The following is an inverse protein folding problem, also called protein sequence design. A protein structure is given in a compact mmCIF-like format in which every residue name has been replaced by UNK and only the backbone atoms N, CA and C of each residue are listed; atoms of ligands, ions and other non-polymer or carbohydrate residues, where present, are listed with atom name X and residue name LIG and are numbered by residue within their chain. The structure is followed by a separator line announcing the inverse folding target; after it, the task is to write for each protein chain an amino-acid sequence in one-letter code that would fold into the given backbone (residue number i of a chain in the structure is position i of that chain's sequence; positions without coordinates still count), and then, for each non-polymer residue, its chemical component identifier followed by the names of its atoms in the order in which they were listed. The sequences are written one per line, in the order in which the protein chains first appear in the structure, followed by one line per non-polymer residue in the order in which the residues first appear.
data_IF_370159411196
#
_entry.id   IF_370159411196
#
_cell.length_a   1.000
_cell.length_b   1.000
_cell.length_c   1.000
_cell.angle_alpha   90.00
_cell.angle_beta   90.00
_cell.angle_gamma   90.00
#
_symmetry.space_group_name_H-M   'P 1'
#
loop_
_entity.id
_entity.type
_entity.pdbx_description
1 polymer ?
#
# COMPACT_ATOMS: atom_id res chain seq x y z
N UNK A 1 4.95 -16.92 22.40
CA UNK A 1 4.51 -15.46 23.95
C UNK A 1 4.52 -14.22 23.15
N UNK A 2 3.56 -13.72 22.88
CA UNK A 2 3.21 -12.54 22.69
C UNK A 2 3.29 -11.40 23.31
N UNK A 3 3.87 -10.47 23.50
CA UNK A 3 4.11 -9.13 24.52
C UNK A 3 3.01 -8.00 23.60
N UNK A 4 2.38 -7.38 24.76
CA UNK A 4 1.38 -6.86 25.01
C UNK A 4 0.99 -5.44 24.47
N UNK A 5 1.26 -5.20 23.43
CA UNK A 5 1.45 -3.66 22.54
C UNK A 5 1.57 -2.39 23.83
N UNK A 6 2.25 -1.55 23.75
CA UNK A 6 2.58 -0.32 24.74
C UNK A 6 1.26 0.24 24.41
N UNK A 7 0.56 0.69 23.69
CA UNK A 7 -0.71 1.41 23.53
C UNK A 7 -2.11 0.91 24.52
N UNK A 8 -2.23 -0.16 24.68
CA UNK A 8 -3.27 -0.87 25.48
C UNK A 8 -3.03 -0.12 26.49
N UNK A 9 -1.78 -0.38 27.42
CA UNK A 9 -1.91 0.38 28.64
C UNK A 9 -1.95 1.62 29.21
N UNK A 10 -1.87 2.33 28.10
CA UNK A 10 -2.51 3.78 28.19
C UNK A 10 -3.89 4.02 28.57
N UNK A 11 -4.91 3.34 27.45
CA UNK A 11 -6.22 3.42 27.23
C UNK A 11 -6.02 2.71 29.03
N UNK A 12 -6.08 1.02 29.62
CA UNK A 12 -6.33 0.85 30.87
C UNK A 12 -6.34 1.93 31.85
N UNK A 13 -4.93 2.50 31.72
CA UNK A 13 -4.79 3.40 32.83
C UNK A 13 -5.24 4.63 32.64
N UNK A 14 -6.19 5.28 31.84
CA UNK A 14 -7.17 6.58 31.62
C UNK A 14 -8.52 5.76 32.65
N UNK A 15 -9.02 4.70 31.83
CA UNK A 15 -10.18 3.86 32.47
C UNK A 15 -10.34 3.57 34.54
N UNK A 16 -9.10 3.56 34.45
CA UNK A 16 -9.23 3.42 36.14
C UNK A 16 -8.65 4.85 37.14
N UNK A 17 -8.74 5.82 36.25
CA UNK A 17 -8.60 7.32 37.33
C UNK A 17 -10.40 8.17 37.10
N UNK A 18 -11.21 7.50 35.54
CA UNK A 18 -12.35 8.38 35.65
C UNK A 18 -13.52 7.94 36.15
N UNK A 19 -13.30 5.97 36.42
CA UNK A 19 -14.37 5.49 36.90
C UNK A 19 -14.79 5.59 38.53
N UNK A 20 -13.54 6.00 39.14
CA UNK A 20 -13.98 6.07 41.09
C UNK A 20 -14.18 7.55 41.16
N UNK A 21 -14.68 8.22 40.38
CA UNK A 21 -14.93 9.44 40.71
C UNK A 21 -16.18 9.62 40.22
N UNK A 22 -17.25 8.66 39.45
CA UNK A 22 -18.66 8.93 38.99
C UNK A 22 -19.70 7.69 39.56
N UNK A 23 -19.34 7.05 40.46
CA UNK A 23 -20.16 5.67 40.72
C UNK A 23 -20.76 5.72 42.31
N UNK A 24 -21.02 7.29 42.94
CA UNK A 24 -21.50 7.50 44.33
C UNK A 24 -21.72 8.82 44.57
N UNK A 25 -22.81 8.75 43.79
CA UNK A 25 -24.53 9.68 43.71
C UNK A 25 -25.27 8.94 42.84
N UNK A 26 -26.45 8.31 43.17
CA UNK A 26 -27.11 7.99 42.51
C UNK A 26 -28.41 10.15 42.74
N UNK A 27 -28.79 10.51 41.61
CA UNK A 27 -29.24 11.38 40.97
C UNK A 27 -28.30 13.00 40.54
N UNK A 28 -27.43 12.69 39.78
CA UNK A 28 -27.09 13.45 38.92
C UNK A 28 -27.16 13.61 37.23
N UNK A 29 -27.88 14.38 36.68
CA UNK A 29 -27.91 14.65 35.48
C UNK A 29 -26.52 15.53 35.33
N UNK A 30 -25.05 14.26 34.98
CA UNK A 30 -24.19 15.28 34.82
C UNK A 30 -24.51 15.82 33.45
N UNK A 31 -24.60 17.10 33.25
CA UNK A 31 -24.74 17.59 32.56
C UNK A 31 -22.70 17.89 31.96
N UNK A 32 -22.53 16.91 31.31
CA UNK A 32 -20.69 16.41 30.66
C UNK A 32 -20.17 18.03 29.99
N UNK A 33 -20.96 19.12 29.78
CA UNK A 33 -20.85 20.34 29.10
C UNK A 33 -21.39 22.02 29.98
N UNK A 34 -21.32 21.26 31.38
CA UNK A 34 -21.85 22.40 32.18
C UNK A 34 -20.89 23.65 31.75
N UNK A 35 -20.57 25.16 32.35
CA UNK A 35 -19.76 26.20 32.60
C UNK A 35 -19.26 26.15 33.58
N UNK A 36 -19.42 25.03 34.88
CA UNK A 36 -18.90 25.01 36.11
C UNK A 36 -17.79 23.80 35.83
N UNK A 37 -18.33 22.84 34.65
CA UNK A 37 -16.82 21.82 34.28
C UNK A 37 -15.81 22.94 33.47
N UNK A 38 -15.71 23.72 32.80
CA UNK A 38 -15.04 24.39 31.33
C UNK A 38 -13.53 24.29 32.28
N UNK A 39 -13.17 24.81 33.49
CA UNK A 39 -12.04 24.85 34.35
C UNK A 39 -11.04 23.18 34.59
N UNK A 40 -11.74 22.53 34.94
CA UNK A 40 -11.70 21.21 34.64
C UNK A 40 -11.29 20.99 33.15
N UNK A 41 -11.95 21.11 32.25
CA UNK A 41 -11.93 20.51 30.87
C UNK A 41 -10.20 21.40 30.59
N UNK A 42 -10.42 22.31 30.61
CA UNK A 42 -9.62 23.86 30.15
C UNK A 42 -8.07 22.70 30.76
N UNK A 43 -7.91 22.40 32.06
CA UNK A 43 -6.60 21.51 32.97
C UNK A 43 -6.20 20.62 31.78
N UNK A 44 -7.23 19.59 32.18
CA UNK A 44 -7.04 18.47 31.12
C UNK A 44 -6.66 18.38 29.87
N UNK A 45 -7.02 19.09 29.20
CA UNK A 45 -6.07 19.88 27.65
C UNK A 45 -5.23 20.31 28.06
N UNK A 46 -4.88 21.25 28.94
CA UNK A 46 -3.34 21.48 29.23
C UNK A 46 -2.37 20.47 29.51
N UNK A 47 -2.59 20.02 30.57
CA UNK A 47 -1.67 18.27 30.79
C UNK A 47 -1.42 17.59 30.05
N UNK A 48 -2.98 17.41 28.92
CA UNK A 48 -2.67 16.61 27.95
C UNK A 48 -1.66 17.13 26.81
N UNK A 49 -2.16 18.47 26.31
CA UNK A 49 -1.45 18.87 25.06
C UNK A 49 -0.11 19.39 25.97
N UNK A 50 0.87 19.42 27.36
CA UNK A 50 1.84 19.71 27.94
C UNK A 50 2.76 18.44 27.48
N UNK A 51 1.84 17.21 27.96
CA UNK A 51 2.51 15.86 28.37
C UNK A 51 3.20 15.54 26.60
N UNK A 52 1.89 15.65 25.85
CA UNK A 52 1.90 16.06 24.15
C UNK A 52 3.66 16.24 23.92
N UNK A 53 3.66 17.41 24.05
CA UNK A 53 4.74 18.40 23.65
C UNK A 53 5.81 18.00 23.92
N UNK A 54 6.14 17.63 25.28
CA UNK A 54 6.94 17.13 26.16
C UNK A 54 7.53 15.77 25.46
N UNK A 55 6.63 14.50 25.29
CA UNK A 55 6.55 13.66 24.37
C UNK A 55 7.07 13.49 23.03
N UNK A 56 6.42 14.89 22.27
CA UNK A 56 6.87 14.50 20.98
C UNK A 56 7.83 15.21 20.65
N UNK A 57 7.73 16.31 21.17
CA UNK A 57 8.96 17.43 20.74
C UNK A 57 10.17 17.44 21.30
N UNK A 58 10.60 17.11 22.86
CA UNK A 58 11.87 16.63 23.64
C UNK A 58 12.36 15.49 23.08
N UNK A 59 11.52 14.75 22.23
CA UNK A 59 11.91 13.20 21.72
C UNK A 59 13.57 13.12 21.70
N UNK A 60 14.53 13.04 22.50
CA UNK A 60 16.07 12.59 22.42
C UNK A 60 15.46 10.92 21.63
N UNK A 61 15.95 10.37 20.94
CA UNK A 61 16.47 9.53 20.37
C UNK A 61 16.65 8.75 21.37
N UNK A 62 16.08 7.22 21.77
CA UNK A 62 16.13 6.29 22.48
C UNK A 62 17.39 5.41 22.59
N UNK A 63 18.77 5.11 23.44
CA UNK A 63 19.78 4.68 23.23
C UNK A 63 19.77 3.56 22.49
N UNK A 64 18.70 3.22 22.45
CA UNK A 64 18.84 1.57 21.51
C UNK A 64 18.92 2.10 19.95
N UNK A 65 17.92 2.52 19.34
CA UNK A 65 18.12 3.59 17.93
C UNK A 65 19.25 3.73 17.95
N UNK A 66 19.66 4.91 19.20
CA UNK A 66 20.74 5.41 18.60
C UNK A 66 22.31 4.23 18.56
N UNK A 67 22.43 2.94 19.00
CA UNK A 67 23.49 2.22 19.04
C UNK A 67 22.79 1.25 17.69
N UNK A 68 21.58 0.99 17.66
CA UNK A 68 21.32 0.12 16.35
C UNK A 68 21.43 0.99 15.20
N UNK A 69 21.59 2.50 15.10
CA UNK A 69 21.88 3.38 13.79
C UNK A 69 23.65 3.36 13.96
N UNK A 70 24.28 3.39 14.92
CA UNK A 70 25.72 3.27 15.23
C UNK A 70 25.90 1.75 14.26
N UNK A 71 25.35 0.70 14.71
CA UNK A 71 25.83 -0.74 14.19
C UNK A 71 25.61 -0.50 12.74
N UNK A 72 24.49 0.04 12.23
CA UNK A 72 24.41 0.03 10.65
C UNK A 72 25.35 0.62 10.45
N UNK A 73 25.72 2.22 10.70
CA UNK A 73 27.03 3.14 10.47
C UNK A 73 28.08 2.18 10.01
N UNK A 74 28.31 1.63 11.22
CA UNK A 74 30.41 0.38 11.28
C UNK A 74 29.49 -0.73 9.77
N UNK A 75 28.61 -1.62 9.87
CA UNK A 75 28.56 -2.16 9.13
C UNK A 75 28.50 -1.90 7.58
N UNK A 76 28.00 -0.56 6.91
CA UNK A 76 27.76 -0.03 5.50
C UNK A 76 29.65 0.01 5.53
N UNK A 77 29.36 1.07 6.15
CA UNK A 77 31.17 1.79 5.77
C UNK A 77 32.37 0.07 5.94
N UNK A 78 32.10 -0.90 6.55
CA UNK A 78 32.67 -1.76 6.47
C UNK A 78 32.47 -2.60 4.67
N UNK A 79 31.66 -2.77 4.28
CA UNK A 79 30.62 -3.03 3.27
C UNK A 79 31.37 -2.05 2.13
N UNK A 80 31.32 -0.64 2.50
CA UNK A 80 31.83 -0.01 1.00
C UNK A 80 33.10 -0.28 0.71
N UNK A 81 34.11 -0.53 2.26
CA UNK A 81 35.08 -0.71 2.20
C UNK A 81 35.78 -2.23 1.40
N UNK A 82 35.33 -2.85 1.65
CA UNK A 82 35.44 -4.07 1.04
C UNK A 82 34.75 -4.21 -0.28
N UNK A 83 33.89 -3.41 -1.10
CA UNK A 83 33.53 -3.45 -2.04
C UNK A 83 34.65 -2.59 -3.07
N UNK A 84 35.05 -1.66 -2.46
CA UNK A 84 36.07 -0.48 -3.02
C UNK A 84 37.27 -1.47 -3.07
N UNK A 85 37.52 -2.29 -1.87
CA UNK A 85 38.76 -2.89 -2.81
C UNK A 85 38.85 -4.01 -3.50
N UNK A 86 37.78 -4.66 -3.63
CA UNK A 86 37.44 -5.46 -4.57
C UNK A 86 37.27 -5.30 -5.94
N UNK A 87 36.83 -4.48 -6.12
CA UNK A 87 36.60 -3.54 -7.69
C UNK A 87 38.38 -3.08 -8.26
N UNK A 88 39.37 -2.48 -6.87
CA UNK A 88 40.45 -1.93 -7.23
C UNK A 88 41.13 -3.17 -7.69
N UNK A 89 40.95 -3.96 -6.93
CA UNK A 89 41.91 -5.34 -7.13
C UNK A 89 41.24 -6.06 -8.28
N UNK A 90 40.13 -5.85 -9.05
CA UNK A 90 39.80 -6.58 -10.39
C UNK A 90 40.05 -5.57 -11.31
N UNK A 91 40.34 -4.04 -10.99
CA UNK A 91 40.54 -3.05 -12.00
C UNK A 91 42.11 -3.52 -12.33
N UNK A 92 43.17 -3.63 -11.50
CA UNK A 92 44.59 -3.68 -11.13
C UNK A 92 45.14 -5.03 -12.12
N UNK A 93 44.05 -6.12 -11.86
CA UNK A 93 44.39 -7.57 -12.66
C UNK A 93 43.81 -7.35 -14.06
N UNK A 94 42.83 -6.69 -14.11
CA UNK A 94 41.85 -6.79 -15.37
C UNK A 94 42.71 -5.36 -16.47
N UNK A 95 43.81 -4.51 -15.97
CA UNK A 95 44.26 -4.02 -16.78
C UNK A 95 43.67 -2.59 -17.26
N UNK A 96 42.17 -2.78 -17.19
CA UNK A 96 40.95 -2.28 -18.08
C UNK A 96 40.31 -1.09 -17.37
N UNK A 97 39.67 0.21 -17.94
CA UNK A 97 38.79 1.03 -17.26
C UNK A 97 37.48 0.19 -16.46
N UNK A 98 37.40 1.18 -15.43
CA UNK A 98 36.44 0.36 -14.49
C UNK A 98 34.70 0.53 -15.56
N UNK A 99 34.38 0.92 -16.81
CA UNK A 99 33.74 1.14 -17.76
C UNK A 99 33.66 -0.04 -18.54
N UNK A 100 34.44 -1.11 -18.70
CA UNK A 100 35.01 -2.14 -19.44
C UNK A 100 34.61 -3.39 -18.33
N UNK A 101 34.67 -3.05 -17.29
CA UNK A 101 34.36 -4.32 -16.45
C UNK A 101 33.12 -5.15 -16.61
N UNK A 102 33.43 -6.48 -17.02
CA UNK A 102 31.82 -7.03 -16.94
C UNK A 102 31.32 -7.80 -15.39
N UNK A 103 32.35 -7.73 -14.53
CA UNK A 103 32.53 -8.54 -13.39
C UNK A 103 31.70 -7.32 -12.05
N UNK A 104 31.26 -6.44 -12.55
CA UNK A 104 31.02 -5.12 -11.16
C UNK A 104 30.12 -6.06 -10.55
N UNK A 105 29.96 -5.55 -9.02
CA UNK A 105 28.63 -6.04 -8.06
C UNK A 105 27.34 -5.56 -9.25
N UNK A 106 26.26 -6.13 -8.41
CA UNK A 106 24.51 -5.65 -8.86
C UNK A 106 24.91 -4.62 -8.69
N UNK A 107 23.67 -3.27 -9.74
CA UNK A 107 23.14 -2.17 -9.38
C UNK A 107 22.33 -2.08 -7.80
N UNK A 108 21.46 -3.29 -7.81
CA UNK A 108 20.36 -3.55 -6.88
C UNK A 108 21.25 -3.39 -5.09
N UNK A 109 22.67 -4.11 -5.20
CA UNK A 109 23.09 -4.67 -4.06
C UNK A 109 23.85 -3.12 -3.96
N UNK A 110 24.31 -2.34 -4.90
CA UNK A 110 25.25 -0.78 -4.62
C UNK A 110 24.38 0.16 -4.01
N UNK A 111 23.01 -0.08 -4.55
CA UNK A 111 22.00 0.81 -4.05
C UNK A 111 21.63 0.33 -2.66
N UNK A 112 21.39 -0.78 -2.12
CA UNK A 112 20.76 -1.22 -0.65
C UNK A 112 21.98 -0.41 -0.14
N UNK A 113 23.36 -0.42 -0.83
CA UNK A 113 24.71 0.97 0.38
C UNK A 113 24.37 2.27 0.56
N UNK A 114 23.54 2.71 -0.45
CA UNK A 114 23.37 4.37 -0.89
C UNK A 114 21.64 4.45 -0.06
N UNK A 115 21.17 3.45 -0.13
CA UNK A 115 19.30 3.61 0.56
C UNK A 115 19.21 2.44 1.33
N UNK A 116 18.35 2.77 2.83
CA UNK A 116 18.37 1.84 3.33
C UNK A 116 16.49 1.82 3.47
N UNK A 117 16.08 0.51 1.97
CA UNK A 117 14.65 0.33 1.85
C UNK A 117 13.18 0.43 3.47
N UNK A 118 14.16 0.45 4.61
CA UNK A 118 12.94 -0.02 5.41
C UNK A 118 12.73 1.31 6.53
N UNK A 119 13.74 2.24 6.56
CA UNK A 119 13.77 3.70 6.84
C UNK A 119 13.21 4.41 5.68
N UNK A 120 13.40 4.17 4.51
CA UNK A 120 13.22 5.28 3.13
C UNK A 120 14.24 6.33 3.29
N UNK A 121 15.54 6.18 3.65
CA UNK A 121 16.47 6.95 3.92
C UNK A 121 17.80 7.13 3.09
N UNK A 122 18.51 7.89 2.82
CA UNK A 122 19.98 7.81 2.37
C UNK A 122 20.83 7.42 3.28
N UNK A 123 21.97 6.64 3.38
CA UNK A 123 22.60 6.08 4.13
C UNK A 123 23.61 6.94 4.94
N UNK A 124 23.61 8.23 4.49
CA UNK A 124 24.00 9.39 5.03
C UNK A 124 23.54 9.82 6.36
N UNK A 125 22.32 9.68 6.50
CA UNK A 125 21.49 9.68 7.68
C UNK A 125 21.75 9.08 9.43
N UNK A 126 22.42 7.82 8.40
CA UNK A 126 23.75 7.24 9.92
C UNK A 126 24.83 8.02 9.88
N UNK A 127 25.13 8.85 9.99
CA UNK A 127 26.36 9.53 10.28
C UNK A 127 27.56 9.25 8.78
N UNK A 128 27.27 8.77 7.89
CA UNK A 128 28.81 8.25 6.49
C UNK A 128 28.36 9.92 6.29
N UNK A 129 29.40 10.41 6.21
CA UNK A 129 29.60 11.98 5.71
C UNK A 129 30.48 11.61 4.10
N UNK A 130 29.02 12.46 3.71
CA UNK A 130 28.95 12.92 2.00
C UNK A 130 30.18 12.64 1.11
N UNK A 131 31.37 13.33 1.45
CA UNK A 131 32.59 13.55 1.49
C UNK A 131 33.52 12.33 1.72
N UNK A 132 33.10 11.49 2.45
CA UNK A 132 34.00 9.83 2.79
C UNK A 132 34.18 8.90 0.83
N UNK A 133 35.58 9.15 0.90
CA UNK A 133 35.71 8.57 -0.55
C UNK A 133 35.55 7.11 -1.14
N UNK A 134 35.03 6.54 0.04
CA UNK A 134 34.27 5.25 0.20
C UNK A 134 32.53 5.00 -0.65
N UNK A 135 32.03 6.53 -0.18
CA UNK A 135 30.77 6.41 -0.43
C UNK A 135 30.68 7.18 -2.10
N UNK A 136 31.50 8.45 -2.26
CA UNK A 136 31.26 8.73 -3.84
C UNK A 136 32.00 8.01 -4.58
N UNK A 137 33.12 6.82 -3.99
CA UNK A 137 33.32 5.27 -5.57
C UNK A 137 31.97 4.55 -5.93
N UNK A 138 31.36 4.29 -4.49
CA UNK A 138 29.89 3.73 -4.36
C UNK A 138 28.73 3.83 -5.27
N UNK A 139 28.78 5.93 -5.55
CA UNK A 139 28.07 6.55 -6.12
C UNK A 139 28.42 6.41 -7.80
N UNK A 140 29.50 6.33 -8.02
CA UNK A 140 30.23 7.20 -8.80
C UNK A 140 29.75 5.57 -9.83
N UNK A 141 30.03 3.75 -9.26
CA UNK A 141 29.94 2.65 -9.35
C UNK A 141 28.60 2.42 -9.74
N UNK A 142 27.83 2.97 -8.75
CA UNK A 142 26.10 2.36 -9.19
C UNK A 142 26.04 3.28 -10.36
N UNK A 143 26.84 4.66 -10.58
CA UNK A 143 26.11 5.28 -12.34
C UNK A 143 26.47 4.52 -12.59
N UNK A 144 27.73 4.06 -13.48
CA UNK A 144 28.32 3.61 -14.21
C UNK A 144 27.79 2.09 -14.55
N UNK A 145 27.07 1.44 -13.46
CA UNK A 145 26.66 -0.18 -13.55
C UNK A 145 25.12 0.21 -13.99
N UNK A 146 24.53 1.22 -13.46
CA UNK A 146 23.12 1.18 -14.24
C UNK A 146 22.67 1.85 -15.59
N UNK A 147 23.55 2.80 -16.09
CA UNK A 147 24.29 2.88 -17.44
C UNK A 147 24.10 1.72 -18.10
N UNK A 148 24.97 0.70 -17.47
CA UNK A 148 25.97 -0.26 -18.39
C UNK A 148 24.75 -1.25 -18.77
N UNK A 149 23.86 -1.90 -17.31
CA UNK A 149 22.64 -2.50 -16.93
C UNK A 149 21.53 -2.08 -18.15
N UNK A 150 20.85 -0.69 -18.14
CA UNK A 150 20.01 -0.29 -18.86
C UNK A 150 20.96 -0.37 -19.75
N UNK A 151 21.69 0.01 -20.83
CA UNK A 151 21.93 -0.43 -22.14
C UNK A 151 21.56 -1.49 -22.61
N UNK A 152 22.29 -2.58 -22.01
CA UNK A 152 22.62 -4.04 -22.37
C UNK A 152 21.13 -4.23 -22.36
N UNK A 153 20.22 -4.07 -21.50
CA UNK A 153 18.82 -4.42 -21.45
C UNK A 153 18.53 -3.79 -22.85
N UNK A 154 18.43 -2.80 -23.43
CA UNK A 154 17.60 -2.24 -24.33
C UNK A 154 18.16 -2.68 -25.73
N UNK A 155 19.54 -2.95 -24.84
CA UNK A 155 20.17 -3.44 -26.94
C UNK A 155 19.24 -5.35 -26.79
N UNK A 156 19.86 -5.48 -26.06
CA UNK A 156 19.02 -7.53 -25.64
C UNK A 156 17.81 -7.23 -26.57
N UNK A 157 16.82 -6.36 -25.50
CA UNK A 157 15.06 -6.00 -26.12
C UNK A 157 15.02 -5.78 -27.78
N UNK A 158 15.33 -4.67 -27.64
CA UNK A 158 15.69 -4.46 -29.59
C UNK A 158 16.26 -5.49 -30.61
N UNK A 159 17.55 -6.03 -30.37
CA UNK A 159 18.06 -7.43 -31.03
C UNK A 159 16.79 -8.48 -30.73
N UNK A 160 15.76 -8.92 -29.75
CA UNK A 160 14.71 -10.00 -29.50
C UNK A 160 13.64 -9.73 -30.39
N UNK A 161 13.39 -8.45 -30.45
CA UNK A 161 11.89 -7.92 -31.28
C UNK A 161 12.69 -7.66 -33.12
N UNK A 162 14.19 -7.41 -33.22
CA UNK A 162 14.21 -7.79 -34.88
C UNK A 162 14.28 -9.58 -34.84
N UNK A 163 14.85 -10.44 -34.58
CA UNK A 163 14.94 -11.56 -34.47
C UNK A 163 13.53 -12.57 -34.72
N UNK A 164 12.21 -12.03 -34.60
CA UNK A 164 10.77 -12.15 -34.41
C UNK A 164 10.82 -12.78 -35.42
N UNK A 165 10.32 -14.42 -36.17
CA UNK A 165 10.47 -14.94 -37.42
C UNK A 165 11.28 -16.21 -37.53
N UNK A 166 12.68 -16.06 -36.68
CA UNK A 166 12.91 -17.16 -36.37
C UNK A 166 13.27 -18.23 -35.68
N UNK A 167 13.59 -19.30 -35.17
CA UNK A 167 12.50 -20.28 -34.25
C UNK A 167 12.93 -20.20 -32.59
N UNK A 168 12.06 -20.24 -32.13
CA UNK A 168 11.80 -19.90 -30.24
C UNK A 168 13.42 -20.75 -29.42
N UNK A 169 14.17 -20.35 -29.36
CA UNK A 169 15.32 -20.58 -28.36
C UNK A 169 15.68 -18.96 -27.91
N UNK A 170 15.85 -19.48 -26.27
CA UNK A 170 16.38 -18.43 -25.13
C UNK A 170 16.61 -16.77 -25.01
N UNK A 171 15.48 -16.12 -26.16
CA UNK A 171 15.49 -15.10 -25.76
C UNK A 171 13.93 -14.34 -25.75
N UNK A 172 13.27 -15.51 -25.26
CA UNK A 172 11.68 -14.93 -24.65
C UNK A 172 11.58 -13.88 -23.75
N UNK A 173 12.47 -13.88 -22.33
CA UNK A 173 12.13 -13.02 -21.79
C UNK A 173 12.44 -11.26 -21.81
N UNK A 174 13.15 -11.07 -22.74
CA UNK A 174 13.06 -10.40 -23.73
C UNK A 174 12.24 -9.94 -24.56
N UNK A 175 11.09 -10.52 -24.90
CA UNK A 175 10.36 -10.29 -26.21
C UNK A 175 8.91 -9.31 -25.54
N UNK A 176 9.00 -9.58 -24.31
CA UNK A 176 7.78 -9.11 -23.71
C UNK A 176 8.15 -7.62 -23.16
N UNK A 177 9.64 -7.37 -23.25
CA UNK A 177 9.87 -6.59 -22.45
C UNK A 177 10.06 -6.34 -21.28
N UNK A 178 9.22 -7.47 -20.13
CA UNK A 178 9.60 -7.15 -18.67
C UNK A 178 10.64 -6.91 -18.23
N UNK A 179 11.81 -7.52 -18.53
CA UNK A 179 13.04 -7.17 -18.04
C UNK A 179 13.84 -5.50 -18.17
N UNK A 180 13.60 -5.31 -19.67
CA UNK A 180 13.89 -3.89 -19.44
C UNK A 180 12.77 -3.24 -18.44
N UNK A 181 11.86 -3.57 -18.35
CA UNK A 181 10.77 -2.63 -17.55
C UNK A 181 11.06 -2.73 -16.27
N UNK A 182 11.93 -4.09 -15.79
CA UNK A 182 12.93 -3.76 -14.32
C UNK A 182 13.82 -3.11 -14.45
N UNK A 183 14.37 -2.95 -14.90
CA UNK A 183 15.40 -2.21 -15.46
C UNK A 183 15.13 -0.77 -15.56
N UNK A 184 14.32 -0.63 -16.09
CA UNK A 184 13.54 0.81 -16.21
C UNK A 184 12.66 1.10 -14.86
N UNK A 185 12.17 0.71 -14.28
CA UNK A 185 11.93 1.19 -13.09
C UNK A 185 12.50 0.83 -11.41
N UNK A 186 13.62 0.29 -11.74
CA UNK A 186 14.75 0.47 -10.92
C UNK A 186 15.56 1.64 -11.18
N UNK A 187 15.76 2.04 -12.00
CA UNK A 187 15.99 3.39 -13.11
C UNK A 187 15.33 4.56 -12.36
N UNK A 188 13.96 4.38 -12.52
CA UNK A 188 13.35 5.43 -12.03
C UNK A 188 13.24 5.68 -10.20
N UNK A 189 14.04 4.14 -10.13
CA UNK A 189 13.56 4.41 -8.25
C UNK A 189 14.98 5.44 -8.08
N UNK A 190 16.20 4.79 -8.53
CA UNK A 190 17.30 5.36 -8.28
C UNK A 190 17.41 6.89 -8.42
N UNK A 191 16.81 7.42 -9.35
CA UNK A 191 16.32 8.51 -9.75
C UNK A 191 15.64 9.47 -8.97
N UNK A 192 14.34 8.85 -8.34
CA UNK A 192 13.32 9.34 -7.49
C UNK A 192 14.54 9.84 -5.76
N UNK A 193 15.15 8.72 -5.64
CA UNK A 193 15.90 8.28 -4.15
C UNK A 193 17.20 8.92 -4.10
N UNK A 194 18.03 8.84 -5.46
CA UNK A 194 19.25 9.57 -5.35
C UNK A 194 19.32 10.88 -6.14
N UNK A 195 18.30 11.37 -6.78
CA UNK A 195 18.41 12.14 -7.90
C UNK A 195 18.71 12.20 -9.14
N UNK A 196 18.95 13.24 -9.96
CA UNK A 196 18.45 12.91 -11.45
C UNK A 196 20.27 12.58 -12.00
N UNK A 197 21.39 13.09 -11.39
CA UNK A 197 22.78 13.11 -11.78
C UNK A 197 23.13 11.45 -11.98
N UNK A 198 22.52 10.55 -11.25
CA UNK A 198 22.54 9.12 -11.25
C UNK A 198 22.79 8.48 -12.33
N UNK A 199 21.62 9.27 -13.41
CA UNK A 199 21.28 8.20 -14.77
C UNK A 199 21.06 9.48 -15.66
N UNK A 200 21.85 8.87 -16.82
CA UNK A 200 21.25 9.43 -18.05
C UNK A 200 19.63 9.65 -18.48
N UNK A 201 19.02 10.78 -18.55
CA UNK A 201 17.96 11.38 -19.01
C UNK A 201 17.81 10.73 -20.60
N UNK A 202 18.40 10.45 -21.27
CA UNK A 202 19.02 9.94 -22.73
C UNK A 202 17.94 8.70 -22.90
N UNK A 203 19.06 7.96 -22.03
CA UNK A 203 18.73 6.59 -21.90
C UNK A 203 17.63 5.81 -21.15
N UNK A 204 16.75 6.48 -20.32
CA UNK A 204 16.14 6.40 -19.86
C UNK A 204 14.52 6.60 -20.58
N UNK A 205 14.72 7.71 -21.44
CA UNK A 205 13.50 7.91 -21.70
C UNK A 205 13.95 7.12 -23.08
N UNK A 206 14.84 6.63 -23.58
CA UNK A 206 15.10 5.81 -25.19
C UNK A 206 14.20 4.28 -24.30
N UNK A 207 14.80 3.46 -23.56
CA UNK A 207 14.71 2.48 -22.78
C UNK A 207 12.99 2.55 -22.22
N UNK A 208 12.49 3.57 -22.24
CA UNK A 208 11.09 3.72 -22.18
C UNK A 208 10.16 3.52 -23.47
N UNK A 209 10.80 4.19 -23.90
CA UNK A 209 9.82 3.89 -25.54
C UNK A 209 10.44 2.55 -26.13
N UNK A 210 11.36 2.15 -26.15
CA UNK A 210 11.85 0.35 -26.65
C UNK A 210 10.47 -0.17 -25.41
N UNK A 211 10.51 -0.07 -24.66
CA UNK A 211 9.45 -0.53 -23.02
C UNK A 211 8.41 -0.59 -24.05
N UNK A 212 7.91 0.75 -24.52
CA UNK A 212 6.16 0.63 -24.76
C UNK A 212 6.02 0.46 -26.12
N UNK A 213 7.18 -0.23 -27.10
CA UNK A 213 6.95 -1.00 -28.44
C UNK A 213 6.98 -2.03 -28.18
N UNK A 214 7.70 -2.67 -27.06
CA UNK A 214 7.50 -4.37 -26.84
C UNK A 214 6.59 -4.34 -26.46
N UNK A 215 6.14 -3.55 -25.38
CA UNK A 215 4.42 -4.22 -24.82
C UNK A 215 3.25 -4.36 -25.22
N UNK A 216 3.63 -2.88 -26.27
CA UNK A 216 2.16 -2.99 -27.45
C UNK A 216 2.54 -3.92 -28.51
N UNK A 217 3.39 -4.95 -29.09
CA UNK A 217 3.79 -5.86 -29.34
C UNK A 217 3.06 -6.99 -28.61
N UNK A 218 3.67 -7.07 -27.57
CA UNK A 218 3.32 -8.32 -26.56
C UNK A 218 1.79 -8.31 -26.16
N UNK A 219 1.35 -6.85 -26.39
CA UNK A 219 -0.21 -6.69 -26.08
C UNK A 219 -1.14 -6.89 -27.44
N UNK A 220 -0.38 -7.30 -28.44
CA UNK A 220 -1.61 -7.88 -29.79
C UNK A 220 -2.38 -8.33 -29.30
N UNK A 221 -3.55 -8.11 -29.46
CA UNK A 221 -5.22 -8.63 -28.75
C UNK A 221 -5.59 -9.90 -28.84
N UNK A 222 -4.75 -10.53 -29.63
CA UNK A 222 -4.75 -12.28 -29.21
C UNK A 222 -4.42 -12.33 -27.96
N UNK A 223 -3.02 -11.94 -27.36
CA UNK A 223 -2.52 -12.76 -26.11
C UNK A 223 -3.87 -11.90 -24.95
N UNK A 224 -4.18 -10.52 -25.02
CA UNK A 224 -4.69 -10.35 -23.73
C UNK A 224 -5.90 -11.22 -24.03
N UNK A 225 -6.70 -11.56 -24.99
CA UNK A 225 -7.70 -12.40 -24.99
C UNK A 225 -7.67 -13.77 -24.80
N UNK A 226 -6.20 -14.59 -24.41
CA UNK A 226 -6.42 -15.67 -24.38
C UNK A 226 -5.58 -15.36 -22.90
N UNK A 227 -4.80 -14.72 -22.30
CA UNK A 227 -4.95 -14.26 -20.79
C UNK A 227 -6.03 -14.03 -20.69
N UNK A 228 -6.86 -13.54 -20.66
CA UNK A 228 -8.34 -13.35 -20.30
C UNK A 228 -9.42 -14.37 -19.90
N UNK A 229 -8.96 -14.81 -21.10
CA UNK A 229 -10.26 -16.18 -21.09
C UNK A 229 -9.19 -17.47 -20.30
N UNK A 230 -7.80 -17.74 -19.65
CA UNK A 230 -7.83 -18.40 -18.82
C UNK A 230 -7.83 -18.06 -17.88
N UNK A 231 -8.21 -16.31 -16.96
CA UNK A 231 -8.69 -15.91 -15.90
C UNK A 231 -10.27 -15.98 -15.81
N UNK A 232 -10.45 -16.39 -17.12
CA UNK A 232 -12.38 -16.38 -16.64
C UNK A 232 -12.76 -17.62 -16.64
N UNK A 233 -11.76 -18.44 -17.32
CA UNK A 233 -12.34 -19.92 -17.19
C UNK A 233 -11.73 -20.40 -15.62
N UNK A 234 -10.63 -19.81 -14.60
CA UNK A 234 -10.79 -19.74 -13.45
C UNK A 234 -11.28 -19.10 -12.56
N UNK A 235 -12.52 -17.90 -12.83
CA UNK A 235 -13.44 -17.42 -12.11
C UNK A 235 -14.76 -17.92 -12.30
N UNK A 236 -15.08 -18.70 -13.78
CA UNK A 236 -16.25 -19.64 -13.76
C UNK A 236 -16.56 -20.32 -12.76
N UNK A 237 -16.04 -21.02 -11.88
CA UNK A 237 -16.65 -21.93 -11.03
C UNK A 237 -17.17 -20.39 -9.95
N UNK A 238 -16.41 -19.40 -9.08
CA UNK A 238 -16.87 -18.77 -8.15
C UNK A 238 -17.92 -17.64 -8.74
N UNK A 239 -18.12 -17.48 -10.07
CA UNK A 239 -18.96 -16.92 -10.60
C UNK A 239 -20.25 -16.50 -9.97
N UNK A 240 -21.24 -17.24 -9.46
CA UNK A 240 -22.14 -17.10 -9.19
C UNK A 240 -22.37 -16.81 -7.83
N UNK A 241 -21.26 -16.80 -7.03
CA UNK A 241 -21.09 -16.19 -5.60
C UNK A 241 -20.78 -14.89 -5.73
N UNK A 242 -20.11 -14.55 -6.83
CA UNK A 242 -19.60 -13.23 -6.92
C UNK A 242 -21.00 -12.07 -7.11
N UNK A 243 -21.46 -12.82 -8.16
CA UNK A 243 -23.14 -12.57 -8.68
C UNK A 243 -23.99 -12.06 -7.69
N UNK A 244 -23.83 -12.60 -6.45
CA UNK A 244 -24.68 -12.52 -4.98
C UNK A 244 -23.90 -11.40 -4.32
N UNK A 245 -22.17 -11.51 -4.11
CA UNK A 245 -21.40 -10.83 -3.38
C UNK A 245 -21.56 -8.99 -3.69
N UNK A 246 -21.38 -8.92 -4.78
CA UNK A 246 -21.03 -7.94 -5.92
C UNK A 246 -22.28 -7.20 -4.86
N UNK A 247 -23.64 -7.29 -5.48
CA UNK A 247 -24.61 -6.07 -5.13
C UNK A 247 -24.86 -6.22 -4.00
N UNK A 248 -24.70 -7.03 -2.92
CA UNK A 248 -24.74 -7.12 -1.39
C UNK A 248 -23.55 -5.92 -1.11
N UNK A 249 -22.53 -5.98 -1.54
CA UNK A 249 -21.65 -4.96 -1.46
C UNK A 249 -22.31 -3.55 -1.85
N UNK A 250 -22.58 -3.15 -3.21
CA UNK A 250 -23.38 -1.84 -3.38
C UNK A 250 -23.93 -1.51 -2.49
N UNK A 251 -25.58 -2.46 -2.40
CA UNK A 251 -26.33 -2.57 -1.47
C UNK A 251 -25.78 -1.39 -0.29
N UNK A 252 -24.67 -2.20 0.73
CA UNK A 252 -24.22 -1.99 2.28
C UNK A 252 -24.16 -0.88 1.80
N UNK A 253 -22.87 -0.12 1.17
CA UNK A 253 -22.33 0.96 1.17
C UNK A 253 -23.24 2.14 0.64
N UNK A 254 -24.10 1.57 -0.79
CA UNK A 254 -25.46 2.67 -0.87
C UNK A 254 -26.28 3.22 0.68
N UNK A 255 -26.97 1.95 1.34
CA UNK A 255 -26.71 2.27 2.66
C UNK A 255 -26.61 2.78 3.95
N UNK A 256 -25.02 2.79 3.74
CA UNK A 256 -24.45 2.87 4.58
C UNK A 256 -24.44 4.63 4.33
N UNK A 257 -24.49 5.13 3.09
CA UNK A 257 -24.26 6.66 2.64
C UNK A 257 -25.69 7.00 3.11
N UNK A 258 -26.74 6.55 3.28
CA UNK A 258 -28.05 7.53 3.80
C UNK A 258 -27.99 7.21 4.96
N UNK A 259 -27.61 5.84 5.65
CA UNK A 259 -27.84 6.08 7.39
C UNK A 259 -27.13 6.90 8.01
N UNK A 260 -25.34 6.67 7.28
CA UNK A 260 -24.44 7.39 8.20
C UNK A 260 -24.16 8.96 8.04
N UNK A 261 -25.57 9.23 6.97
CA UNK A 261 -25.24 10.92 6.91
C UNK A 261 -25.50 11.86 8.30
N UNK A 262 -24.61 12.67 8.98
CA UNK A 262 -24.77 13.68 9.58
C UNK A 262 -26.26 14.30 9.98
N UNK A 263 -26.72 14.93 9.05
CA UNK A 263 -27.81 15.67 8.87
C UNK A 263 -28.69 14.44 9.45
N UNK A 264 -29.05 13.29 9.07
CA UNK A 264 -29.93 11.94 10.21
C UNK A 264 -30.24 12.25 11.50
N UNK A 265 -28.65 12.25 11.61
CA UNK A 265 -28.31 12.20 13.28
C UNK A 265 -28.69 13.66 14.11
N UNK A 266 -28.05 14.38 13.50
CA UNK A 266 -28.98 15.92 14.06
C UNK A 266 -30.09 16.00 14.05
N UNK A 267 -31.31 15.25 13.37
CA UNK A 267 -32.74 15.45 13.48
C UNK A 267 -33.02 14.81 14.88
N UNK A 268 -32.05 13.94 14.52
CA UNK A 268 -32.61 12.53 16.17
C UNK A 268 -32.44 13.88 17.49
N UNK A 269 -31.16 14.72 17.08
CA UNK A 269 -30.72 15.50 18.10
C UNK A 269 -31.83 17.21 18.34
N UNK A 270 -32.14 17.94 17.47
CA UNK A 270 -33.10 18.55 17.26
C UNK A 270 -34.20 18.58 17.76
N UNK A 271 -34.75 17.10 17.53
CA UNK A 271 -35.57 16.63 18.24
C UNK A 271 -36.58 16.42 19.20
N UNK A 272 -34.78 15.47 20.23
CA UNK A 272 -34.55 15.63 21.32
C UNK A 272 -34.63 16.85 22.09
N UNK A 273 -34.06 17.63 21.49
CA UNK A 273 -33.94 19.72 22.01
C UNK A 273 -34.88 20.12 21.83
N UNK A 274 -36.21 19.92 21.04
CA UNK A 274 -37.52 20.18 20.91
C UNK A 274 -37.77 19.54 21.82
N UNK A 275 -38.22 18.49 22.78
CA UNK A 275 -39.12 17.53 23.51
C UNK A 275 -39.79 16.83 22.80
N UNK A 276 -39.76 16.29 21.56
CA UNK A 276 -40.55 15.81 21.03
C UNK A 276 -40.40 13.94 20.68
N UNK A 277 -40.71 13.52 22.12
CA UNK A 277 -40.14 12.12 22.11
C UNK A 277 -40.71 11.02 21.60
N UNK A 278 -42.29 11.50 20.70
CA UNK A 278 -42.67 10.50 19.43
C UNK A 278 -41.72 10.57 18.46
N UNK A 279 -41.07 11.85 17.81
CA UNK A 279 -39.88 11.90 16.63
C UNK A 279 -38.65 11.41 16.96
N UNK A 280 -38.30 11.61 18.25
CA UNK A 280 -37.12 10.72 18.50
C UNK A 280 -37.11 9.28 18.56
N UNK A 281 -38.59 8.76 19.01
CA UNK A 281 -38.64 7.46 19.07
C UNK A 281 -38.60 6.87 17.16
N UNK A 282 -39.40 7.41 17.16
CA UNK A 282 -39.73 7.27 15.27
C UNK A 282 -38.15 6.89 14.52
N UNK A 283 -37.34 8.01 14.67
CA UNK A 283 -36.09 8.14 14.04
C UNK A 283 -35.14 7.44 14.66
N UNK A 284 -35.06 6.66 15.99
CA UNK A 284 -34.34 5.51 16.42
C UNK A 284 -34.84 4.03 16.06
N UNK A 285 -36.08 4.39 16.02
CA UNK A 285 -36.21 2.80 15.68
C UNK A 285 -36.23 2.71 13.91
N UNK A 286 -36.30 3.58 13.17
CA UNK A 286 -35.81 3.30 11.64
C UNK A 286 -34.33 3.55 11.52
N UNK A 287 -33.63 4.31 12.48
CA UNK A 287 -32.12 4.15 12.56
C UNK A 287 -31.92 2.63 12.63
N UNK A 288 -32.66 1.50 14.26
CA UNK A 288 -31.99 1.00 13.99
C UNK A 288 -32.74 -0.25 13.38
N UNK A 289 -33.34 -0.39 12.73
CA UNK A 289 -34.15 -1.26 11.73
C UNK A 289 -33.13 -0.98 10.34
N UNK A 290 -33.13 0.25 9.78
CA UNK A 290 -31.92 0.42 9.17
C UNK A 290 -30.13 -0.21 9.32
N UNK A 291 -29.54 -0.77 10.61
CA UNK A 291 -28.65 -1.13 10.43
C UNK A 291 -28.98 -2.69 10.96
N UNK A 292 -29.87 -3.10 11.34
CA UNK A 292 -30.50 -4.67 10.82
C UNK A 292 -30.22 -5.10 9.60
N UNK A 293 -30.61 -4.21 8.77
CA UNK A 293 -30.80 -4.67 7.22
C UNK A 293 -29.56 -4.41 6.76
N UNK A 294 -28.84 -3.44 6.85
CA UNK A 294 -27.21 -3.38 6.20
C UNK A 294 -26.62 -4.18 7.03
N UNK A 295 -26.63 -4.64 8.53
CA UNK A 295 -25.80 -5.94 8.73
C UNK A 295 -26.60 -7.25 8.32
N UNK A 296 -27.42 -7.32 8.00
CA UNK A 296 -27.98 -8.53 6.92
C UNK A 296 -27.25 -8.77 5.54
N UNK A 297 -27.24 -7.42 4.89
CA UNK A 297 -26.59 -7.69 3.42
C UNK A 297 -24.75 -7.72 3.85
N UNK A 298 -24.24 -6.99 5.15
CA UNK A 298 -23.11 -7.07 5.17
C UNK A 298 -22.48 -8.68 5.57
N UNK A 299 -23.26 -9.33 6.13
CA UNK A 299 -23.53 -10.74 6.51
C UNK A 299 -23.64 -11.57 5.22
N UNK A 300 -24.28 -11.06 4.13
CA UNK A 300 -23.96 -12.40 3.09
C UNK A 300 -23.19 -11.58 2.46
N UNK A 301 -22.82 -10.76 1.98
CA UNK A 301 -21.46 -10.01 1.13
C UNK A 301 -20.28 -10.99 1.85
N UNK A 302 -20.45 -10.37 3.01
CA UNK A 302 -18.84 -11.52 3.75
C UNK A 302 -18.90 -13.20 3.46
N UNK A 303 -20.23 -13.72 3.89
CA UNK A 303 -20.40 -15.26 3.54
C UNK A 303 -20.25 -15.61 1.92
N UNK A 304 -20.75 -14.67 0.87
CA UNK A 304 -20.42 -15.58 -0.26
C UNK A 304 -19.15 -15.15 -0.93
N UNK A 305 -18.36 -13.51 -0.06
CA UNK A 305 -17.21 -13.11 -0.90
C UNK A 305 -15.74 -14.14 -0.14
N UNK A 306 -16.34 -14.82 1.10
CA UNK A 306 -15.20 -16.07 1.73
C UNK A 306 -15.31 -16.88 1.06
N UNK A 307 -16.54 -17.33 0.68
CA UNK A 307 -17.21 -18.90 0.14
C UNK A 307 -16.15 -18.69 -1.33
N UNK A 308 -16.17 -17.43 -2.17
CA UNK A 308 -16.00 -17.14 -3.93
C UNK A 308 -14.10 -17.69 -3.49
N UNK A 309 -13.79 -16.57 -2.23
CA UNK A 309 -12.23 -16.50 -2.37
C UNK A 309 -11.96 -17.97 -1.49
N UNK A 310 -12.14 -18.77 -0.90
CA UNK A 310 -12.06 -20.34 -0.47
C UNK A 310 -12.00 -21.18 -1.85
N UNK A 311 -12.87 -21.03 -2.40
CA UNK A 311 -12.88 -21.77 -3.74
C UNK A 311 -11.71 -21.56 -5.07
N UNK A 312 -11.65 -19.85 -5.09
CA UNK A 312 -10.15 -19.88 -5.63
C UNK A 312 -9.39 -19.98 -5.75
N UNK A 313 -8.64 -19.75 -4.32
CA UNK A 313 -7.44 -20.18 -3.56
C UNK A 313 -7.04 -21.47 -3.82
N UNK A 314 -8.22 -22.50 -3.38
CA UNK A 314 -8.12 -23.64 -3.56
C UNK A 314 -8.02 -23.95 -5.31
N UNK A 315 -8.80 -23.74 -5.87
CA UNK A 315 -8.44 -24.23 -7.44
C UNK A 315 -6.80 -23.92 -7.34
N UNK A 316 -6.22 -22.50 -7.76
CA UNK A 316 -5.11 -22.11 -7.74
C UNK A 316 -3.87 -23.20 -7.23
N UNK A 317 -4.07 -23.48 -5.90
CA UNK A 317 -2.93 -23.74 -4.93
C UNK A 317 -2.87 -25.41 -5.60
N UNK A 318 -4.13 -25.94 -5.90
CA UNK A 318 -4.12 -27.42 -6.32
C UNK A 318 -3.69 -27.06 -7.60
N UNK A 319 -4.06 -26.53 -8.21
CA UNK A 319 -3.43 -26.58 -9.78
C UNK A 319 -1.68 -26.32 -10.20
N UNK A 320 -1.71 -25.23 -9.32
CA UNK A 320 0.01 -24.82 -9.51
C UNK A 320 0.86 -26.12 -8.76
N UNK A 321 0.22 -27.11 -7.21
CA UNK A 321 0.78 -27.48 -6.93
C UNK A 321 0.84 -28.98 -8.14
N UNK A 322 0.02 -29.30 -8.67
CA UNK A 322 0.34 -30.59 -9.69
C UNK A 322 1.15 -29.82 -10.43
N UNK A 323 0.57 -28.95 -10.89
CA UNK A 323 2.30 -28.58 -12.44
C UNK A 323 3.59 -28.51 -11.67
N UNK A 324 3.87 -28.37 -10.41
CA UNK A 324 5.03 -27.98 -9.60
C UNK A 324 5.59 -29.49 -9.18
N UNK A 325 4.70 -30.54 -9.25
CA UNK A 325 5.05 -31.53 -8.83
C UNK A 325 5.46 -32.15 -10.29
N UNK A 326 5.55 -31.61 -10.88
CA UNK A 326 5.56 -32.16 -12.31
C UNK A 326 7.03 -31.58 -13.28
N UNK A 327 7.63 -30.72 -12.14
CA UNK A 327 8.81 -30.08 -12.43
C UNK A 327 9.78 -31.12 -12.61
N UNK A 328 11.31 -30.97 -13.25
CA UNK A 328 12.46 -31.40 -12.98
C UNK A 328 12.77 -31.51 -11.89
N UNK A 329 14.14 -32.26 -11.07
CA UNK A 329 14.81 -32.23 -9.84
C UNK A 329 15.78 -31.28 -9.89
N UNK A 330 16.30 -30.46 -11.36
CA UNK A 330 17.14 -29.29 -11.14
C UNK A 330 16.59 -27.84 -10.99
N UNK A 331 14.80 -27.97 -10.95
CA UNK A 331 14.02 -27.04 -10.94
C UNK A 331 14.10 -26.76 -9.43
N UNK A 332 14.13 -28.17 -8.50
CA UNK A 332 13.84 -28.12 -7.46
C UNK A 332 15.06 -27.75 -6.54
N UNK A 333 16.45 -27.99 -6.97
CA UNK A 333 17.80 -27.24 -6.82
C UNK A 333 17.94 -26.12 -6.46
N UNK A 334 17.70 -25.46 -7.81
CA UNK A 334 17.37 -24.00 -7.41
C UNK A 334 16.21 -23.14 -7.09
N UNK A 335 15.38 -23.92 -6.50
CA UNK A 335 13.91 -23.30 -5.86
C UNK A 335 13.63 -24.42 -4.66
N UNK A 336 14.15 -23.69 -3.35
CA UNK A 336 13.95 -24.32 -2.29
C UNK A 336 12.15 -24.10 -1.88
N UNK A 337 11.96 -25.30 -1.31
CA UNK A 337 10.01 -25.54 -1.31
C UNK A 337 9.66 -25.18 -0.26
N UNK A 338 10.33 -24.30 0.61
CA UNK A 338 9.62 -23.01 1.38
C UNK A 338 9.58 -21.80 0.61
N UNK A 339 10.40 -21.31 -0.18
CA UNK A 339 10.51 -20.25 -1.15
C UNK A 339 9.00 -20.65 -1.82
N UNK A 340 8.96 -21.88 -2.28
CA UNK A 340 7.63 -22.16 -3.75
C UNK A 340 6.66 -22.02 -2.72
N UNK A 341 6.48 -22.36 -1.55
CA UNK A 341 4.97 -22.18 -0.58
C UNK A 341 4.68 -20.82 -0.52
N UNK A 342 6.00 -20.59 0.41
CA UNK A 342 5.55 -19.06 0.40
C UNK A 342 5.06 -18.20 -0.70
N UNK A 343 5.46 -18.13 -2.04
CA UNK A 343 5.13 -17.78 -3.17
C UNK A 343 4.04 -17.75 -3.47
N UNK A 344 3.35 -19.18 -3.26
CA UNK A 344 2.14 -19.99 -3.71
C UNK A 344 0.99 -19.13 -3.20
N UNK A 345 1.10 -19.15 -1.89
CA UNK A 345 0.39 -18.66 -0.94
C UNK A 345 -0.15 -17.00 -1.02
N UNK A 346 1.17 -16.36 -0.98
CA UNK A 346 1.45 -14.74 -1.29
C UNK A 346 0.59 -14.51 -2.50
N UNK A 347 1.05 -15.14 -4.00
CA UNK A 347 1.03 -14.57 -4.90
C UNK A 347 -1.02 -15.01 -5.55
N UNK A 348 -0.73 -15.98 -4.80
CA UNK A 348 -2.35 -16.80 -4.86
C UNK A 348 -3.38 -15.61 -4.46
N UNK A 349 -3.44 -15.28 -3.11
CA UNK A 349 -3.60 -14.05 -2.34
C UNK A 349 -4.27 -13.04 -3.27
N UNK A 350 -2.62 -12.66 -3.82
CA UNK A 350 -2.42 -11.07 -4.24
C UNK A 350 -3.21 -11.33 -5.72
N UNK A 351 -3.43 -12.45 -6.32
CA UNK A 351 -4.52 -12.83 -7.43
C UNK A 351 -5.98 -12.15 -7.32
N UNK A 352 -6.06 -13.26 -5.68
CA UNK A 352 -7.24 -12.92 -5.59
C UNK A 352 -7.87 -11.35 -5.33
N UNK A 353 -6.89 -10.64 -4.49
CA UNK A 353 -7.21 -8.85 -4.22
C UNK A 353 -7.40 -8.25 -5.36
N UNK A 354 -6.43 -8.51 -6.21
CA UNK A 354 -6.54 -7.72 -8.23
C UNK A 354 -7.48 -8.03 -8.50
N UNK A 355 -8.24 -9.19 -8.78
CA UNK A 355 -8.41 -9.42 -9.55
C UNK A 355 -10.12 -9.39 -9.26
N UNK A 356 -10.61 -9.85 -8.18
CA UNK A 356 -11.79 -9.77 -7.86
C UNK A 356 -11.90 -8.91 -6.39
N UNK A 357 -11.32 -8.51 -5.68
CA UNK A 357 -11.66 -7.62 -4.55
C UNK A 357 -11.57 -6.03 -5.36
N UNK A 358 -10.40 -5.69 -5.75
CA UNK A 358 -10.26 -4.40 -6.10
C UNK A 358 -11.35 -3.88 -6.94
N UNK A 359 -11.58 -4.78 -7.96
CA UNK A 359 -12.89 -4.43 -8.89
C UNK A 359 -14.64 -4.33 -8.42
N UNK A 360 -14.73 -4.97 -7.18
CA UNK A 360 -15.67 -5.09 -6.30
C UNK A 360 -15.56 -4.20 -4.96
N UNK A 361 -14.31 -3.46 -4.31
CA UNK A 361 -14.41 -2.21 -3.74
C UNK A 361 -14.88 -0.78 -4.99
N UNK A 362 -13.89 -0.81 -6.03
CA UNK A 362 -14.37 0.11 -7.23
C UNK A 362 -15.74 0.21 -6.97
N UNK A 363 -16.38 -0.55 -7.53
CA UNK A 363 -18.17 -0.61 -8.07
C UNK A 363 -18.68 -0.26 -6.57
N UNK A 364 -18.26 -0.40 -5.33
CA UNK A 364 -18.80 -0.31 -4.06
C UNK A 364 -18.59 1.28 -3.70
N UNK A 365 -17.70 1.12 -4.07
CA UNK A 365 -17.25 3.16 -3.69
C UNK A 365 -17.71 3.89 -5.10
N UNK A 366 -18.00 4.04 -6.04
CA UNK A 366 -18.86 4.36 -7.23
C UNK A 366 -20.61 4.64 -6.72
N UNK A 367 -20.89 3.48 -6.14
CA UNK A 367 -22.23 3.44 -5.64
C UNK A 367 -22.06 4.33 -4.42
N UNK A 368 -21.59 4.34 -3.70
CA UNK A 368 -20.83 5.15 -2.46
C UNK A 368 -21.23 7.04 -2.59
N UNK A 369 -20.28 7.40 -4.04
CA UNK A 369 -20.30 8.06 -3.86
C UNK A 369 -21.67 8.60 -4.96
N UNK A 370 -22.32 8.06 -5.64
CA UNK A 370 -23.71 8.34 -6.14
C UNK A 370 -24.82 8.12 -5.07
N UNK A 371 -24.69 7.78 -4.09
CA UNK A 371 -25.75 8.04 -3.12
C UNK A 371 -25.08 9.50 -2.10
N UNK A 372 -24.36 9.81 -2.00
CA UNK A 372 -24.00 11.08 -1.35
C UNK A 372 -24.05 12.29 -2.34
N UNK A 373 -23.91 12.24 -4.06
CA UNK A 373 -24.24 13.64 -4.51
C UNK A 373 -25.74 13.86 -4.77
N UNK A 374 -26.76 13.05 -4.25
CA UNK A 374 -27.99 13.78 -4.44
C UNK A 374 -28.63 14.00 -3.40
N UNK A 375 -27.54 13.89 -2.15
CA UNK A 375 -27.87 15.03 -1.04
C UNK A 375 -27.13 16.37 -0.68
N UNK A 376 -25.65 16.29 -1.91
CA UNK A 376 -25.40 17.94 -1.49
C UNK A 376 -25.90 18.25 -2.65
N UNK A 377 -26.94 18.06 -3.68
CA UNK A 377 -28.04 18.70 -4.30
C UNK A 377 -28.80 19.21 -3.88
N UNK A 378 -29.78 18.98 -2.86
CA UNK A 378 -30.55 18.79 -1.73
C UNK A 378 -30.32 20.50 -0.88
N UNK A 379 -29.17 19.47 -0.21
CA UNK A 379 -28.24 20.94 1.02
C UNK A 379 -28.33 22.20 0.12
N UNK A 380 -27.63 22.09 -1.27
CA UNK A 380 -27.04 23.37 -1.71
C UNK A 380 -28.21 23.99 -2.20
N UNK A 381 -29.31 23.26 -2.26
CA UNK A 381 -30.85 23.96 -2.62
C UNK A 381 -31.41 24.23 -1.31
N UNK A 382 -31.35 23.64 -0.53
CA UNK A 382 -31.85 24.31 1.49
C UNK A 382 -30.67 25.13 1.74
N UNK A 383 -29.37 25.65 1.62
CA UNK A 383 -29.06 26.94 1.87
C UNK A 383 -28.76 27.71 0.98
N UNK A 384 -29.33 27.42 -0.14
CA UNK A 384 -30.07 28.74 -1.19
C UNK A 384 -31.37 29.04 -0.66
N UNK A 385 -32.23 28.26 -0.13
CA UNK A 385 -33.67 29.09 -0.06
C UNK A 385 -33.40 29.31 1.20
N UNK A 386 -32.39 29.14 2.27
CA UNK A 386 -32.28 29.57 3.77
C UNK A 386 -31.61 31.18 3.54
N UNK A 387 -31.13 31.10 2.40
CA UNK A 387 -30.68 32.90 2.09
C UNK A 387 -31.77 33.54 1.68
N UNK A 388 -32.92 33.05 1.04
CA UNK A 388 -34.11 33.93 0.83
C UNK A 388 -34.67 34.46 2.01
N UNK A 389 -35.22 33.24 2.59
CA UNK A 389 -36.17 33.63 3.98
C UNK A 389 -35.58 34.70 4.80
N UNK A 390 -33.95 34.86 4.82
CA UNK A 390 -33.53 36.21 5.94
C UNK A 390 -33.36 37.58 4.83
N UNK A 391 -33.60 37.84 3.71
CA UNK A 391 -33.51 38.94 3.33
C UNK A 391 -35.32 40.01 3.33
N UNK A 392 -36.32 38.72 3.69
CA UNK A 392 -37.48 39.75 4.00
C UNK A 392 -38.00 40.13 5.33
N UNK A 393 -37.23 40.34 6.10
CA UNK A 393 -37.46 40.65 7.61
C UNK A 393 -36.20 41.90 7.56
N UNK A 394 -36.69 43.05 6.92
CA UNK A 394 -36.15 44.23 7.38
C UNK A 394 -37.24 45.45 6.62
#
# INVERSE_FOLDING_TARGET
MLRPCRGCLVLGALRILVVPALADRGEMGVEVFSAKSASTWTTLLLGITTLFIAKFLLKKKPPEILQAEQAKKRKYSELMSMIMKDVEEKQTKAGVELMQMDNLPEAERLFALLWDDVKEVRTTTYGIHATEKALQFIQDLLTVRVAKDLASAIDTTKEALAKTGQEEEEGDEYLDGGKLKEKVDFCDLVRRRLGKDFIDAQRLKEGKEVYKHASKRSMKAGDFVKKARTLFELMTPIFHWLLIAVPCSMVVEGLQSIYYQVARWQTIGEAAAAGEDSMVAWHLVGLAVGHVVIWFFELMRECYSNRAQGIFLHRIRTGVMKALIQQDYEYFDKNSSGSLQERLNRDAEQLWKNVIALPQEMLSAVTCIRGILPCHCTCLRFVVNVRWSISDYD
#
